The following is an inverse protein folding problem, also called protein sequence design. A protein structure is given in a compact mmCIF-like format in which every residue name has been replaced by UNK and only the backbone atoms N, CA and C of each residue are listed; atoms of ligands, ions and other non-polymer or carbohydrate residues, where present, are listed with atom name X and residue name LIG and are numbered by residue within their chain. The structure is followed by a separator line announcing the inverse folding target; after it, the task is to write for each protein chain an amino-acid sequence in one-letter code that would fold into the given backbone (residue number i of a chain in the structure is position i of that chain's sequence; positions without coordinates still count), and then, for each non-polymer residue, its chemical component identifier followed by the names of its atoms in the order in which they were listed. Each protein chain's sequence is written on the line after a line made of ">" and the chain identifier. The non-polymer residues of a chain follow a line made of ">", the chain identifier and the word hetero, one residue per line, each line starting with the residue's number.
data_IF_422876501741
#
_entry.id   IF_422876501741
#
_cell.length_a   1.000
_cell.length_b   1.000
_cell.length_c   1.000
_cell.angle_alpha   90.00
_cell.angle_beta   90.00
_cell.angle_gamma   90.00
#
_symmetry.space_group_name_H-M   'P 1'
#
loop_
_entity.id
_entity.type
_entity.pdbx_description
1 polymer ?
#
# COMPACT_ATOMS: atom_id res chain seq x y z
N UNK A 1 17.77 -19.77 -35.69
CA UNK A 1 17.29 -19.67 -34.57
C UNK A 1 17.62 -18.42 -34.23
N UNK A 2 16.74 -17.46 -33.51
CA UNK A 2 16.96 -15.86 -33.29
C UNK A 2 17.06 -15.66 -31.89
N UNK A 3 17.75 -14.90 -31.54
CA UNK A 3 17.73 -14.45 -30.00
C UNK A 3 17.07 -13.93 -29.21
N UNK A 4 16.56 -13.88 -27.83
CA UNK A 4 15.18 -13.58 -27.37
C UNK A 4 15.50 -11.90 -26.74
N UNK A 5 14.29 -11.26 -27.29
CA UNK A 5 14.38 -9.91 -27.14
C UNK A 5 13.99 -9.31 -25.92
N UNK A 6 14.46 -8.24 -25.51
CA UNK A 6 14.39 -7.36 -24.23
C UNK A 6 13.12 -7.73 -23.96
N UNK A 7 12.10 -7.60 -24.61
CA UNK A 7 10.47 -7.90 -24.15
C UNK A 7 9.95 -9.12 -23.46
N UNK A 8 10.74 -9.81 -24.24
CA UNK A 8 10.21 -11.08 -23.70
C UNK A 8 11.17 -11.63 -22.49
N UNK A 9 12.32 -10.79 -22.45
CA UNK A 9 13.34 -11.49 -20.90
C UNK A 9 13.00 -10.99 -19.53
N UNK A 10 12.18 -9.85 -20.15
CA UNK A 10 11.49 -9.00 -19.05
C UNK A 10 10.16 -9.91 -17.84
N UNK A 11 9.45 -10.53 -18.66
CA UNK A 11 8.43 -11.79 -17.83
C UNK A 11 8.89 -12.81 -16.80
N UNK A 12 10.60 -12.78 -17.26
CA UNK A 12 10.86 -14.03 -16.40
C UNK A 12 11.55 -13.91 -15.19
N UNK A 13 11.00 -12.68 -14.67
CA UNK A 13 11.18 -12.55 -13.37
C UNK A 13 12.95 -12.13 -12.53
N UNK A 14 13.67 -12.01 -13.49
CA UNK A 14 15.17 -11.78 -12.95
C UNK A 14 15.50 -10.64 -12.72
N UNK A 15 16.93 -9.99 -13.51
CA UNK A 15 17.15 -8.73 -13.32
C UNK A 15 15.64 -7.50 -13.10
N UNK A 16 15.01 -7.86 -14.04
CA UNK A 16 13.92 -6.65 -14.16
C UNK A 16 12.59 -6.25 -13.06
N UNK A 17 12.73 -7.35 -11.66
CA UNK A 17 12.01 -6.63 -10.94
C UNK A 17 12.62 -5.54 -10.50
N UNK A 18 11.20 -5.35 -9.83
CA UNK A 18 10.92 -3.55 -8.68
C UNK A 18 12.19 -3.71 -7.82
N UNK A 19 12.47 -2.52 -7.64
CA UNK A 19 13.35 -2.30 -6.58
C UNK A 19 12.85 -2.10 -5.36
N UNK A 20 11.93 -2.96 -4.34
CA UNK A 20 10.96 -2.45 -3.31
C UNK A 20 11.58 -2.44 -1.77
N UNK A 21 12.81 -2.54 -1.81
CA UNK A 21 13.56 -2.31 -0.47
C UNK A 21 13.18 -1.39 0.19
N UNK A 22 13.16 -0.17 -0.02
CA UNK A 22 12.59 0.91 0.60
C UNK A 22 10.92 1.07 0.87
N UNK A 23 10.15 0.38 -0.04
CA UNK A 23 9.06 0.63 0.11
C UNK A 23 8.58 0.81 1.68
N UNK A 24 7.62 1.83 2.17
CA UNK A 24 7.05 1.75 3.55
C UNK A 24 6.04 0.78 3.86
N UNK A 25 5.15 1.00 2.94
CA UNK A 25 3.64 0.12 2.75
C UNK A 25 3.27 0.03 1.76
N UNK A 26 2.06 -0.96 1.39
CA UNK A 26 0.97 -0.90 0.24
C UNK A 26 0.08 0.59 0.87
N UNK A 27 -0.09 1.42 -0.37
CA UNK A 27 -1.12 2.36 -0.09
C UNK A 27 -2.58 1.39 -0.43
N UNK A 28 -3.19 1.12 0.34
CA UNK A 28 -4.63 0.56 0.12
C UNK A 28 -5.74 1.17 1.10
N UNK A 29 -6.95 0.79 0.54
CA UNK A 29 -7.86 1.47 1.52
C UNK A 29 -7.69 0.07 3.00
N UNK A 30 -8.54 0.86 3.76
CA UNK A 30 -9.17 -0.34 4.62
C UNK A 30 -10.40 -1.96 4.11
N UNK A 31 -10.07 -3.01 4.80
CA UNK A 31 -10.68 -3.62 4.44
C UNK A 31 -12.27 -3.53 4.69
N UNK A 32 -12.69 -3.98 3.29
CA UNK A 32 -14.13 -3.74 3.76
C UNK A 32 -15.19 -4.13 4.69
N UNK A 33 -15.14 -3.99 6.12
CA UNK A 33 -16.19 -4.22 6.92
C UNK A 33 -17.35 -3.69 6.89
N UNK A 34 -18.16 -4.43 8.10
CA UNK A 34 -19.23 -3.80 7.95
C UNK A 34 -19.68 -2.06 8.69
N UNK A 35 -19.13 -1.61 9.24
CA UNK A 35 -18.68 -0.36 9.52
C UNK A 35 -18.80 0.92 8.61
N UNK A 36 -17.91 0.77 6.91
CA UNK A 36 -17.84 0.93 6.25
C UNK A 36 -19.03 0.72 5.48
N UNK A 37 -19.62 -0.49 4.92
CA UNK A 37 -20.71 -0.76 4.41
C UNK A 37 -22.10 0.13 5.07
N UNK A 38 -22.31 0.14 6.29
CA UNK A 38 -23.22 0.94 6.62
C UNK A 38 -23.65 2.08 7.32
N UNK A 39 -21.84 2.29 7.45
CA UNK A 39 -21.67 3.80 8.04
C UNK A 39 -20.29 4.14 7.78
N UNK A 40 -20.04 4.89 8.92
CA UNK A 40 -18.72 5.61 8.63
C UNK A 40 -17.71 5.26 9.71
N UNK A 41 -16.38 4.79 9.47
CA UNK A 41 -15.47 4.74 10.21
C UNK A 41 -14.34 5.87 10.43
N UNK A 42 -14.22 6.79 11.58
CA UNK A 42 -13.18 7.94 11.52
C UNK A 42 -12.05 7.52 12.16
N UNK A 43 -10.94 7.60 11.05
CA UNK A 43 -9.36 7.29 11.43
C UNK A 43 -8.54 9.19 12.13
N UNK A 44 -7.69 8.67 12.41
CA UNK A 44 -6.69 9.85 12.60
C UNK A 44 -5.47 9.92 11.73
N UNK A 45 -5.15 10.84 11.46
CA UNK A 45 -4.09 10.58 10.28
C UNK A 45 -2.80 11.24 11.22
N UNK A 46 -2.04 10.32 11.63
CA UNK A 46 -0.94 10.47 12.76
C UNK A 46 1.08 10.99 11.97
N UNK A 47 0.74 10.64 10.45
CA UNK A 47 2.06 11.16 9.79
C UNK A 47 1.58 10.96 8.28
N UNK A 48 2.16 11.89 7.55
CA UNK A 48 2.36 11.85 6.17
C UNK A 48 3.84 11.88 6.02
N UNK A 49 4.46 10.81 4.67
CA UNK A 49 5.22 10.34 4.99
C UNK A 49 5.93 9.65 3.10
N UNK A 50 7.06 10.11 3.07
CA UNK A 50 7.72 9.80 1.36
C UNK A 50 8.06 8.40 1.96
N UNK A 51 7.30 7.66 0.70
CA UNK A 51 7.63 6.37 0.21
C UNK A 51 8.41 6.12 -1.54
N UNK A 52 10.00 5.88 -1.25
CA UNK A 52 10.61 5.64 -2.45
C UNK A 52 10.36 4.93 -3.95
N UNK A 53 10.35 5.30 -5.10
CA UNK A 53 9.46 4.97 -6.33
C UNK A 53 8.17 5.59 -6.49
N UNK A 54 7.77 6.36 -5.27
CA UNK A 54 6.09 7.15 -5.27
C UNK A 54 6.55 8.16 -5.32
N UNK A 55 5.59 9.32 -6.49
CA UNK A 55 5.60 10.29 -6.56
C UNK A 55 4.47 11.08 -5.71
N UNK A 56 3.52 10.47 -5.17
CA UNK A 56 2.59 10.69 -3.93
C UNK A 56 3.38 9.97 -2.53
N UNK A 57 2.99 10.85 -1.60
CA UNK A 57 3.46 11.08 -0.46
C UNK A 57 2.15 10.05 0.09
N UNK A 58 2.47 9.31 1.30
CA UNK A 58 1.59 8.30 2.00
C UNK A 58 1.24 8.88 3.46
N UNK A 59 -0.01 8.79 3.40
CA UNK A 59 -1.09 8.86 5.05
C UNK A 59 -0.32 8.13 5.72
N UNK A 60 -0.06 7.43 6.99
CA UNK A 60 -0.53 7.15 7.96
C UNK A 60 -1.31 7.35 8.83
N UNK A 61 -3.05 6.73 8.81
CA UNK A 61 -3.76 6.66 9.33
C UNK A 61 -4.25 5.81 10.51
N UNK A 62 -4.62 5.94 11.73
CA UNK A 62 -4.58 5.27 12.78
C UNK A 62 -6.55 5.06 13.16
N UNK A 63 -6.72 3.83 12.66
CA UNK A 63 -8.34 3.39 13.32
C UNK A 63 -8.40 2.68 14.64
N UNK A 64 -10.18 3.00 15.40
CA UNK A 64 -9.99 1.79 16.24
C UNK A 64 -10.64 0.69 15.54
N UNK A 65 -10.04 -0.21 16.33
CA UNK A 65 -10.46 -2.03 15.89
C UNK A 65 -12.51 -1.73 16.23
N UNK A 66 -13.23 -2.36 15.35
CA UNK A 66 -14.65 -2.27 16.09
C UNK A 66 -15.00 -3.04 16.90
N UNK A 67 -14.18 -4.47 16.97
CA UNK A 67 -14.55 -5.75 17.29
C UNK A 67 -13.55 -5.80 18.77
N UNK A 68 -12.46 -5.02 18.88
CA UNK A 68 -11.58 -5.34 19.91
C UNK A 68 -11.08 -4.41 20.45
N UNK A 69 -10.46 -3.96 21.46
CA UNK A 69 -9.23 -3.02 21.99
C UNK A 69 -8.52 -2.86 21.34
N UNK A 70 -8.24 -2.68 20.07
CA UNK A 70 -7.07 -2.83 19.32
C UNK A 70 -6.81 -1.32 18.50
N UNK A 71 -5.87 -0.95 18.00
CA UNK A 71 -5.60 0.34 17.12
C UNK A 71 -5.31 -0.36 16.05
N UNK A 72 -5.53 -0.09 14.36
CA UNK A 72 -5.21 -0.25 13.48
C UNK A 72 -4.55 0.79 12.36
N UNK A 73 -3.16 0.40 12.25
CA UNK A 73 -2.71 1.33 11.28
C UNK A 73 -2.22 1.05 9.80
N UNK A 74 -2.89 2.25 9.30
CA UNK A 74 -3.16 1.56 7.56
C UNK A 74 -3.00 2.78 7.05
N UNK A 75 -1.83 2.58 5.68
CA UNK A 75 -1.51 3.56 4.82
C UNK A 75 -2.27 3.55 3.70
N UNK A 76 -2.81 5.10 3.18
CA UNK A 76 -3.04 5.36 2.13
C UNK A 76 -2.58 6.61 1.47
N UNK A 77 -2.78 6.85 0.47
CA UNK A 77 -2.34 7.77 -0.49
C UNK A 77 -3.11 8.90 0.09
N UNK A 78 -2.08 10.04 -0.03
CA UNK A 78 -2.12 11.54 0.91
C UNK A 78 -2.58 12.25 -0.12
#
# INVERSE_FOLDING_TARGET
>A
MGRVIRNQRKGRGSIFTANTRLNKAPAQFRTLDFAERHGYVRGVVKEIIHDPGRGAPLAKVVFRDPYRFKLHTETFIA
#
